data_IF_274671149569
#
_entry.id   IF_274671149569
#
_cell.length_a   1.000
_cell.length_b   1.000
_cell.length_c   1.000
_cell.angle_alpha   90.00
_cell.angle_beta   90.00
_cell.angle_gamma   90.00
#
_symmetry.space_group_name_H-M   'P 1'
#
loop_
_entity.id
_entity.type
_entity.pdbx_description
1 polymer ?
#
# COMPACT_ATOMS: atom_id res chain seq x y z
N UNK A 1 4.75 -11.72 7.36
CA UNK A 1 6.17 -10.89 8.08
C UNK A 1 6.26 -10.69 8.96
N UNK A 2 7.23 -10.91 9.63
CA UNK A 2 7.99 -10.58 11.03
C UNK A 2 7.70 -8.82 11.15
N UNK A 3 7.01 -8.13 12.13
CA UNK A 3 6.77 -6.57 11.93
C UNK A 3 8.55 -6.25 12.23
N UNK A 4 9.17 -6.08 12.20
CA UNK A 4 10.72 -6.09 12.21
C UNK A 4 11.25 -6.17 10.60
N UNK A 5 10.12 -6.70 9.82
CA UNK A 5 10.96 -6.66 8.74
C UNK A 5 9.98 -5.71 7.58
N UNK A 6 9.40 -5.32 8.17
CA UNK A 6 8.48 -4.26 7.42
C UNK A 6 9.23 -2.83 6.85
N UNK A 7 8.35 -2.25 5.85
CA UNK A 7 9.04 -1.25 5.47
C UNK A 7 8.95 0.47 6.87
N UNK A 8 8.05 0.09 7.69
CA UNK A 8 7.71 1.05 8.65
C UNK A 8 8.44 0.65 9.69
N UNK A 9 8.86 -0.51 10.23
CA UNK A 9 10.15 -0.74 11.36
C UNK A 9 11.13 -0.35 10.81
N UNK A 10 11.67 -0.33 9.42
CA UNK A 10 13.15 0.17 9.18
C UNK A 10 13.21 1.41 9.07
N UNK A 11 12.03 2.10 8.76
CA UNK A 11 11.97 3.47 9.08
C UNK A 11 12.20 4.01 9.99
N UNK A 12 11.37 3.37 10.89
CA UNK A 12 11.61 3.70 12.47
C UNK A 12 12.99 3.92 13.14
N UNK A 13 13.55 2.70 12.81
CA UNK A 13 15.25 2.21 12.86
C UNK A 13 15.90 3.53 12.24
N UNK A 14 15.70 3.94 11.38
CA UNK A 14 16.27 5.07 10.71
C UNK A 14 16.23 6.35 11.05
N UNK A 15 14.73 6.69 11.77
CA UNK A 15 14.74 7.87 12.26
C UNK A 15 15.12 8.06 13.69
N UNK A 16 14.97 6.46 14.29
CA UNK A 16 16.13 6.57 15.47
C UNK A 16 17.89 7.11 15.59
N UNK A 17 17.82 6.14 14.74
CA UNK A 17 19.41 6.44 14.44
C UNK A 17 19.74 8.26 14.55
N UNK A 18 18.68 8.74 13.24
CA UNK A 18 19.01 9.70 13.11
C UNK A 18 19.08 10.88 14.19
N UNK A 19 18.38 10.76 15.21
CA UNK A 19 18.14 11.39 16.27
C UNK A 19 16.55 12.29 16.28
N UNK A 20 16.05 11.58 15.73
CA UNK A 20 14.32 12.25 15.70
C UNK A 20 13.60 11.57 16.66
N UNK A 21 12.98 11.91 17.28
CA UNK A 21 12.41 12.03 18.46
C UNK A 21 10.81 11.68 18.15
N UNK A 22 10.22 10.96 16.81
CA UNK A 22 9.16 10.44 16.58
C UNK A 22 8.76 8.66 15.84
N UNK A 23 7.75 8.62 16.19
CA UNK A 23 7.38 7.04 15.54
C UNK A 23 6.41 7.22 14.39
N UNK A 24 6.41 6.07 13.22
CA UNK A 24 5.48 5.48 12.04
C UNK A 24 4.97 4.39 12.99
N UNK A 25 3.45 4.57 13.01
CA UNK A 25 2.72 3.50 13.44
C UNK A 25 1.98 2.76 12.19
N UNK A 26 2.31 1.61 12.02
CA UNK A 26 1.84 0.79 11.09
C UNK A 26 -0.64 0.71 11.09
N UNK A 27 -0.43 1.21 9.97
CA UNK A 27 -2.22 1.04 10.14
C UNK A 27 -1.92 -0.03 8.58
N UNK A 28 -1.11 -0.33 7.76
CA UNK A 28 -1.71 -1.27 6.51
C UNK A 28 -2.32 -2.29 6.79
N UNK A 29 -3.30 -2.73 6.04
CA UNK A 29 -4.30 -4.29 5.88
C UNK A 29 -3.61 -4.76 4.50
N UNK A 30 -3.04 -6.05 4.56
CA UNK A 30 -2.75 -6.30 3.41
C UNK A 30 -3.76 -6.35 2.22
N UNK A 31 -3.99 -6.46 0.96
CA UNK A 31 -4.74 -6.49 -0.20
C UNK A 31 -5.47 -4.78 -0.11
N UNK A 32 -5.07 -3.65 0.80
CA UNK A 32 -5.57 -2.22 0.76
C UNK A 32 -5.50 -1.60 -0.54
N UNK A 33 -6.43 -1.33 -1.09
CA UNK A 33 -6.30 0.05 -2.22
C UNK A 33 -6.87 1.17 -1.58
N UNK A 34 -6.58 2.13 -2.63
CA UNK A 34 -7.12 3.60 -1.68
C UNK A 34 -8.54 3.63 -1.67
N UNK A 35 -9.55 2.58 -2.16
CA UNK A 35 -10.78 1.87 -1.09
C UNK A 35 -10.77 1.88 0.27
N UNK A 36 -10.12 0.84 0.16
CA UNK A 36 -9.63 0.90 1.64
C UNK A 36 -9.01 1.78 3.12
N UNK A 37 -8.22 2.03 2.26
CA UNK A 37 -7.93 3.30 3.03
C UNK A 37 -9.06 4.46 3.09
N UNK A 38 -9.94 4.95 2.49
CA UNK A 38 -11.20 5.36 2.52
C UNK A 38 -12.01 4.85 3.62
N UNK A 39 -12.27 3.74 3.68
CA UNK A 39 -12.85 2.73 4.50
C UNK A 39 -12.59 2.39 5.99
N UNK A 40 -11.09 2.72 6.32
CA UNK A 40 -10.58 2.90 7.28
C UNK A 40 -10.55 4.48 7.96
N UNK A 41 -10.83 5.32 7.45
CA UNK A 41 -11.39 6.58 7.80
C UNK A 41 -12.30 6.74 8.00
N UNK A 42 -13.31 6.03 7.52
CA UNK A 42 -15.16 6.26 7.75
C UNK A 42 -15.14 5.04 8.77
N UNK A 43 -14.75 4.69 9.26
CA UNK A 43 -15.69 3.29 10.00
C UNK A 43 -14.37 2.70 11.54
N UNK A 44 -12.96 3.02 10.90
CA UNK A 44 -11.85 2.20 12.00
C UNK A 44 -11.21 3.59 12.82
N UNK A 45 -10.58 4.16 12.36
CA UNK A 45 -9.94 5.63 12.79
C UNK A 45 -10.62 6.57 14.08
N UNK A 46 -11.90 6.67 13.13
CA UNK A 46 -12.94 6.91 14.56
C UNK A 46 -13.48 6.36 15.43
N UNK A 47 -12.91 5.36 15.94
CA UNK A 47 -13.00 4.70 17.19
C UNK A 47 -11.79 4.53 17.41
N UNK A 48 -10.58 4.88 17.55
CA UNK A 48 -9.36 5.07 18.02
C UNK A 48 -9.54 6.36 19.09
N UNK A 49 -9.47 6.28 20.30
CA UNK A 49 -9.33 7.40 20.85
C UNK A 49 -7.54 7.73 20.83
N UNK A 50 -7.72 9.36 20.90
CA UNK A 50 -6.51 10.17 20.68
C UNK A 50 -5.47 9.91 19.64
N UNK A 51 -6.17 9.49 18.17
CA UNK A 51 -5.75 8.81 17.60
C UNK A 51 -5.56 10.35 16.04
N UNK A 52 -4.62 10.79 16.73
CA UNK A 52 -4.51 12.27 15.64
C UNK A 52 -2.99 12.30 15.13
N UNK A 53 -2.75 11.64 14.15
CA UNK A 53 -1.27 11.45 13.56
C UNK A 53 -0.85 12.88 12.93
N UNK A 54 0.11 13.82 13.12
CA UNK A 54 0.98 14.56 12.59
C UNK A 54 0.91 14.53 10.60
N UNK A 55 1.58 12.72 10.31
CA UNK A 55 1.75 12.89 9.23
C UNK A 55 1.03 11.73 8.54
N UNK A 56 0.07 11.29 7.44
CA UNK A 56 -0.62 9.94 7.32
C UNK A 56 -0.04 9.68 5.83
N UNK A 57 0.90 8.63 5.38
CA UNK A 57 1.41 7.99 4.76
C UNK A 57 1.03 7.08 3.85
N UNK A 58 0.40 7.24 2.98
CA UNK A 58 -0.25 6.36 2.01
C UNK A 58 0.58 5.64 0.96
N UNK A 59 1.04 4.12 1.19
CA UNK A 59 1.62 3.57 -0.04
C UNK A 59 0.87 3.29 -1.14
N UNK A 60 0.31 3.44 -1.90
CA UNK A 60 -0.87 3.38 -2.99
C UNK A 60 -0.04 2.79 -4.55
N UNK A 61 -0.92 2.15 -5.32
CA UNK A 61 -0.59 1.71 -6.62
C UNK A 61 -0.83 0.26 -6.89
N UNK A 62 -0.34 -0.19 -6.63
CA UNK A 62 -0.63 -2.18 -7.05
C UNK A 62 -2.00 -2.33 -6.64
N UNK A 63 -2.47 -2.41 -5.39
CA UNK A 63 -4.13 -2.68 -5.14
C UNK A 63 -5.00 -1.99 -6.29
N UNK A 64 -4.69 -1.12 -6.25
CA UNK A 64 -5.28 0.08 -6.94
C UNK A 64 -5.47 -0.36 -8.53
N UNK A 65 -4.33 -1.23 -9.15
CA UNK A 65 -3.87 -1.78 -9.93
C UNK A 65 -5.19 -2.76 -10.74
N UNK A 66 -5.19 -3.28 -9.90
CA UNK A 66 -5.99 -4.85 -9.70
C UNK A 66 -7.88 -4.26 -10.26
N UNK A 67 -7.63 -2.74 -10.29
CA UNK A 67 -9.28 -2.44 -10.40
C UNK A 67 -9.53 -1.15 -11.59
N UNK A 68 -8.02 -1.49 -12.10
CA UNK A 68 -8.22 -0.27 -13.45
C UNK A 68 -8.64 -0.69 -14.54
N UNK A 69 -9.47 -2.31 -14.12
CA UNK A 69 -10.16 -2.72 -15.86
C UNK A 69 -11.49 -2.98 -15.33
N UNK A 70 -11.61 -2.97 -14.05
CA UNK A 70 -13.28 -3.39 -13.43
C UNK A 70 -14.10 -2.26 -13.77
N UNK A 71 -15.40 -3.19 -13.64
CA UNK A 71 -16.53 -2.20 -13.79
C UNK A 71 -16.75 -1.92 -13.01
N UNK A 72 -17.36 -0.50 -12.72
CA UNK A 72 -17.53 0.88 -11.73
C UNK A 72 -18.87 -0.06 -10.41
N UNK A 73 -19.31 -0.87 -11.24
CA UNK A 73 -20.60 -1.68 -9.94
C UNK A 73 -19.90 -2.64 -8.98
N UNK A 74 -18.63 -2.85 -9.31
CA UNK A 74 -17.18 -3.70 -8.48
C UNK A 74 -17.14 -2.88 -7.56
N UNK A 75 -17.06 -1.32 -7.82
CA UNK A 75 -16.46 -0.40 -7.09
C UNK A 75 -16.98 0.10 -5.45
N UNK A 76 -18.44 0.18 -6.17
CA UNK A 76 -19.78 0.46 -5.27
C UNK A 76 -20.17 -0.53 -4.61
N UNK A 77 -19.83 -2.05 -4.65
CA UNK A 77 -20.13 -2.92 -4.29
C UNK A 77 -19.32 -3.31 -3.09
N UNK A 78 -17.92 -3.39 -3.00
CA UNK A 78 -16.71 -3.91 -2.25
C UNK A 78 -16.92 -2.61 -1.36
N UNK A 79 -17.26 -2.94 -0.11
CA UNK A 79 -17.05 -2.11 0.88
C UNK A 79 -15.27 -1.70 1.34
N UNK A 80 -14.45 -1.16 0.63
CA UNK A 80 -13.32 -1.06 0.71
C UNK A 80 -12.59 -2.26 -0.08
N UNK A 81 -11.80 -3.35 -0.13
CA UNK A 81 -10.96 -4.26 -1.13
C UNK A 81 -11.63 -5.32 -0.25
N UNK A 82 -11.84 -5.98 -1.58
CA UNK A 82 -12.75 -7.22 -1.69
C UNK A 82 -12.56 -8.35 -0.15
N UNK A 83 -11.85 -7.94 0.99
CA UNK A 83 -12.04 -8.84 2.07
C UNK A 83 -13.15 -7.88 2.99
N UNK A 84 -13.71 -6.93 2.76
CA UNK A 84 -15.03 -6.36 3.08
C UNK A 84 -16.34 -6.81 2.25
N UNK A 85 -16.48 -7.82 2.16
CA UNK A 85 -18.03 -8.34 1.66
C UNK A 85 -18.93 -7.35 3.07
N UNK A 86 -19.78 -6.19 2.35
CA UNK A 86 -21.09 -6.57 3.53
C UNK A 86 -21.55 -7.52 4.36
N UNK A 87 -20.91 -7.72 4.97
CA UNK A 87 -21.25 -9.14 6.23
C UNK A 87 -23.37 -9.04 5.78
N UNK A 88 -24.08 -9.93 5.49
CA UNK A 88 -25.28 -10.44 5.39
C UNK A 88 -25.18 -9.86 7.33
N UNK A 89 -26.34 -9.19 7.52
CA UNK A 89 -27.02 -9.10 9.20
C UNK A 89 -26.79 -9.82 10.03
N UNK A 90 -26.99 -11.21 9.35
CA UNK A 90 -26.13 -12.72 10.19
C UNK A 90 -24.99 -12.56 10.32
N UNK A 91 -23.88 -12.56 9.25
CA UNK A 91 -22.83 -12.22 9.63
C UNK A 91 -22.13 -11.77 10.73
N UNK A 92 -22.51 -10.40 10.83
CA UNK A 92 -21.88 -9.28 11.60
C UNK A 92 -22.75 -9.74 13.38
N UNK A 93 -23.88 -10.39 13.27
CA UNK A 93 -24.35 -11.04 14.68
C UNK A 93 -23.45 -11.71 14.60
N UNK A 94 -22.82 -12.75 14.01
CA UNK A 94 -21.94 -13.95 14.81
C UNK A 94 -20.79 -13.46 14.97
N UNK A 95 -20.49 -12.51 14.32
CA UNK A 95 -19.08 -11.58 14.22
C UNK A 95 -18.81 -11.15 15.64
N UNK A 96 -20.39 -10.46 16.26
CA UNK A 96 -20.68 -9.34 17.27
C UNK A 96 -20.51 -10.95 18.38
N UNK A 97 -21.12 -11.81 18.16
CA UNK A 97 -21.12 -13.45 19.14
C UNK A 97 -20.12 -13.25 19.59
N UNK A 98 -19.29 -13.66 18.61
CA UNK A 98 -17.81 -14.20 18.16
C UNK A 98 -16.42 -13.17 19.25
N UNK A 99 -16.98 -12.09 18.73
CA UNK A 99 -15.76 -10.92 19.50
C UNK A 99 -15.69 -10.57 20.88
N UNK A 100 -17.35 -10.63 21.43
CA UNK A 100 -17.89 -10.79 22.88
C UNK A 100 -17.62 -11.57 23.50
N UNK A 101 -17.32 -13.21 22.93
CA UNK A 101 -17.25 -14.09 23.40
C UNK A 101 -15.61 -14.41 24.21
N UNK A 102 -15.27 -14.21 25.61
CA UNK A 102 -14.07 -14.66 26.45
C UNK A 102 -13.98 -15.90 25.50
N UNK A 103 -14.44 -16.98 25.55
CA UNK A 103 -14.64 -18.58 25.72
C UNK A 103 -13.35 -18.43 23.76
N UNK A 104 -13.83 -17.57 22.70
CA UNK A 104 -13.72 -17.25 21.36
C UNK A 104 -12.15 -17.10 21.61
N UNK A 105 -12.12 -15.98 22.63
CA UNK A 105 -10.37 -15.16 22.58
C UNK A 105 -9.79 -16.25 23.22
N UNK A 106 -10.10 -16.47 24.25
CA UNK A 106 -9.09 -18.06 24.49
C UNK A 106 -8.67 -18.83 23.57
N UNK A 107 -9.88 -19.63 22.91
CA UNK A 107 -9.12 -20.02 21.69
C UNK A 107 -8.74 -19.72 20.59
N UNK A 108 -9.34 -18.50 20.48
CA UNK A 108 -8.12 -17.67 19.47
C UNK A 108 -6.83 -17.63 20.06
N UNK A 109 -6.53 -17.36 20.97
CA UNK A 109 -5.04 -17.55 21.15
C UNK A 109 -4.39 -18.65 21.69
N UNK A 110 -5.32 -20.20 22.40
CA UNK A 110 -4.87 -20.70 21.77
C UNK A 110 -4.78 -21.31 20.82
N UNK A 111 -5.29 -21.22 19.54
CA UNK A 111 -5.12 -21.81 18.33
C UNK A 111 -3.98 -20.85 17.85
N UNK A 112 -3.64 -19.50 17.91
CA UNK A 112 -2.44 -19.15 17.55
C UNK A 112 -1.13 -19.50 18.11
N UNK A 113 -1.11 -20.17 19.69
CA UNK A 113 -0.12 -20.42 20.32
C UNK A 113 -0.07 -21.83 19.95
N UNK A 114 -0.79 -22.85 19.44
CA UNK A 114 -0.40 -23.98 18.64
C UNK A 114 -0.53 -23.94 17.53
N UNK A 115 -1.08 -23.07 16.88
CA UNK A 115 -0.82 -22.62 15.18
C UNK A 115 0.36 -21.73 14.91
N UNK A 116 1.36 -21.28 15.93
CA UNK A 116 2.76 -20.70 15.66
C UNK A 116 3.28 -21.90 15.07
N UNK A 117 2.74 -22.57 13.55
CA UNK A 117 3.13 -23.26 12.49
C UNK A 117 4.31 -22.36 12.24
N UNK A 118 5.51 -22.16 11.85
CA UNK A 118 6.74 -21.47 11.21
C UNK A 118 6.35 -21.85 9.96
N UNK A 119 4.93 -20.74 9.52
CA UNK A 119 4.87 -19.61 8.28
C UNK A 119 5.33 -18.57 8.32
N UNK A 120 6.94 -18.76 8.12
CA UNK A 120 7.78 -18.39 7.90
C UNK A 120 7.73 -18.53 6.17
N UNK A 121 7.10 -17.06 5.95
CA UNK A 121 6.71 -16.42 4.24
C UNK A 121 7.83 -17.44 3.33
N UNK A 122 7.82 -19.03 2.79
CA UNK A 122 8.24 -19.42 1.79
C UNK A 122 8.50 -18.84 1.05
N UNK A 123 9.78 -18.39 0.48
CA UNK A 123 9.91 -18.06 -0.85
C UNK A 123 8.79 -18.28 -1.72
N UNK A 124 7.98 -18.26 -2.65
CA UNK A 124 7.31 -18.76 -3.60
C UNK A 124 8.53 -19.55 -4.84
N UNK A 125 9.05 -20.58 -3.73
CA UNK A 125 9.77 -21.80 -4.79
C UNK A 125 9.71 -21.56 -6.37
N UNK A 126 8.09 -21.83 -6.63
CA UNK A 126 7.86 -21.50 -8.16
C UNK A 126 8.13 -20.12 -8.67
N UNK A 127 7.65 -19.16 -7.72
CA UNK A 127 7.91 -17.66 -8.70
C UNK A 127 9.07 -17.46 -8.74
N UNK A 128 10.96 -18.06 -8.49
CA UNK A 128 11.86 -17.84 -8.50
C UNK A 128 12.02 -18.74 -10.04
N UNK A 129 11.19 -20.33 -9.88
CA UNK A 129 12.01 -21.21 -10.42
C UNK A 129 11.16 -20.99 -11.98
N UNK A 130 9.97 -20.56 -12.20
CA UNK A 130 9.49 -20.11 -13.38
C UNK A 130 9.89 -18.58 -14.11
N UNK A 131 10.90 -18.28 -13.44
CA UNK A 131 11.61 -16.92 -13.89
C UNK A 131 13.09 -17.30 -14.59
N UNK A 132 13.30 -17.16 -15.87
CA UNK A 132 14.47 -16.94 -16.45
C UNK A 132 14.88 -15.51 -16.23
N UNK A 133 15.99 -15.84 -15.08
CA UNK A 133 17.29 -14.61 -14.46
C UNK A 133 17.71 -14.26 -15.54
N UNK A 134 17.85 -14.89 -16.75
CA UNK A 134 18.85 -14.31 -17.42
C UNK A 134 17.88 -12.78 -18.45
N UNK A 135 16.66 -13.07 -18.70
CA UNK A 135 15.69 -12.19 -19.47
C UNK A 135 15.27 -11.13 -18.40
N UNK A 136 15.60 -11.63 -17.01
CA UNK A 136 15.51 -10.62 -16.00
C UNK A 136 15.47 -8.77 -16.00
N UNK A 137 15.00 -7.96 -16.22
CA UNK A 137 15.04 -6.22 -16.48
C UNK A 137 13.99 -5.80 -15.77
N UNK A 138 14.39 -4.75 -14.59
CA UNK A 138 13.82 -3.77 -13.53
C UNK A 138 13.80 -2.54 -14.74
N UNK A 139 12.30 -2.00 -14.96
CA UNK A 139 11.70 -1.05 -15.90
C UNK A 139 12.13 0.11 -14.86
N UNK A 140 12.26 0.71 -14.69
CA UNK A 140 12.53 2.60 -14.07
C UNK A 140 11.65 3.33 -14.75
N UNK A 141 11.21 4.18 -14.15
CA UNK A 141 10.04 5.33 -14.74
C UNK A 141 10.93 6.03 -16.01
N UNK A 142 11.87 6.07 -15.91
CA UNK A 142 12.46 6.63 -17.52
C UNK A 142 12.54 5.56 -18.66
N UNK A 143 12.46 4.01 -18.07
CA UNK A 143 12.37 3.08 -19.33
C UNK A 143 10.86 2.89 -19.69
N UNK A 144 9.96 2.95 -18.95
CA UNK A 144 8.43 2.74 -18.82
C UNK A 144 7.85 4.19 -19.29
N UNK A 145 8.62 5.03 -19.57
CA UNK A 145 8.27 6.56 -20.03
C UNK A 145 8.88 5.82 -21.92
N UNK A 146 9.73 5.13 -21.62
CA UNK A 146 9.56 4.81 -23.92
C UNK A 146 8.92 4.15 -24.01
N UNK A 147 8.76 3.11 -22.93
CA UNK A 147 8.13 1.68 -23.56
C UNK A 147 6.61 2.14 -23.40
N UNK A 148 6.00 2.68 -23.10
CA UNK A 148 4.32 2.72 -22.89
C UNK A 148 4.13 4.33 -23.81
N UNK A 149 3.27 4.41 -24.35
CA UNK A 149 2.55 5.89 -25.10
C UNK A 149 1.47 6.40 -23.55
N UNK A 150 2.13 7.31 -23.22
CA UNK A 150 1.24 7.54 -22.22
C UNK A 150 0.18 8.81 -22.20
N UNK A 151 -0.26 9.41 -23.88
CA UNK A 151 -1.30 9.75 -24.29
C UNK A 151 -2.52 8.87 -24.44
N UNK A 152 -1.96 7.48 -25.50
CA UNK A 152 -2.79 6.08 -25.47
C UNK A 152 -3.32 5.74 -24.17
N UNK A 153 -2.16 5.31 -23.30
CA UNK A 153 -2.74 5.00 -21.82
C UNK A 153 -3.64 6.21 -21.54
N UNK A 154 -3.66 7.59 -21.33
CA UNK A 154 -4.58 8.55 -20.64
C UNK A 154 -5.67 8.21 -21.09
N UNK A 155 -6.20 7.85 -22.58
CA UNK A 155 -7.21 7.99 -23.30
C UNK A 155 -7.72 5.94 -23.15
N UNK A 156 -6.88 4.93 -22.86
CA UNK A 156 -7.41 3.96 -22.62
C UNK A 156 -7.93 3.65 -21.21
N UNK A 157 -7.08 4.01 -20.29
CA UNK A 157 -7.68 4.28 -18.37
C UNK A 157 -8.36 5.38 -18.29
N UNK A 158 -9.11 6.13 -19.38
CA UNK A 158 -9.32 7.67 -18.39
C UNK A 158 -10.33 7.45 -17.64
N UNK A 159 -11.54 6.71 -17.12
CA UNK A 159 -11.96 6.40 -16.40
C UNK A 159 -11.69 6.21 -15.02
N UNK A 160 -10.77 4.99 -14.87
CA UNK A 160 -10.10 4.16 -14.10
C UNK A 160 -9.07 5.04 -13.61
N UNK A 161 -8.39 6.22 -13.74
CA UNK A 161 -7.66 7.59 -13.79
C UNK A 161 -8.28 8.56 -12.80
N UNK A 162 -9.57 8.58 -13.42
CA UNK A 162 -10.19 9.92 -13.10
C UNK A 162 -10.56 9.19 -11.70
N UNK A 163 -11.39 8.31 -11.70
CA UNK A 163 -11.93 7.12 -9.93
C UNK A 163 -10.72 7.33 -9.25
N UNK A 164 -9.42 6.86 -9.78
CA UNK A 164 -8.69 6.69 -8.71
C UNK A 164 -8.21 8.22 -7.86
N UNK A 165 -8.14 9.45 -8.74
CA UNK A 165 -7.64 10.96 -8.44
C UNK A 165 -8.43 11.24 -7.42
N UNK A 166 -9.50 10.50 -7.96
CA UNK A 166 -11.24 11.29 -7.02
C UNK A 166 -10.66 10.68 -5.65
N UNK A 167 -10.35 9.21 -5.73
CA UNK A 167 -10.03 8.32 -4.35
C UNK A 167 -8.86 9.00 -3.45
N UNK A 168 -7.59 9.89 -4.12
CA UNK A 168 -7.06 10.62 -3.80
C UNK A 168 -7.13 11.56 -3.28
N UNK A 169 -8.10 12.46 -3.75
CA UNK A 169 -9.16 13.68 -3.09
C UNK A 169 -9.56 13.22 -1.75
N UNK A 170 -10.43 12.36 -1.66
CA UNK A 170 -10.99 12.00 -0.28
C UNK A 170 -10.20 11.72 0.60
N UNK A 171 -8.71 11.28 0.05
CA UNK A 171 -8.01 10.99 1.47
C UNK A 171 -7.29 12.10 1.89
N UNK A 172 -7.38 13.00 0.72
CA UNK A 172 -6.53 14.66 1.55
C UNK A 172 -7.64 15.32 1.91
N UNK A 173 -8.77 15.10 1.48
CA UNK A 173 -10.28 15.76 2.50
C UNK A 173 -9.83 15.24 3.67
N UNK A 174 -10.05 13.96 4.36
CA UNK A 174 -10.50 13.13 5.54
C UNK A 174 -8.85 13.59 6.12
N UNK A 175 -7.52 14.00 5.56
CA UNK A 175 -6.37 14.20 6.34
C UNK A 175 -6.76 15.35 6.84
N UNK A 176 -6.97 16.40 5.86
CA UNK A 176 -6.78 17.62 5.94
C UNK A 176 -7.74 18.02 7.41
N UNK A 177 -9.29 17.35 7.50
CA UNK A 177 -9.97 17.75 8.27
C UNK A 177 -9.87 17.13 9.59
N UNK A 178 -8.43 16.30 9.53
CA UNK A 178 -7.66 16.10 11.23
C UNK A 178 -6.56 16.69 11.24
N UNK A 179 -6.80 17.86 10.48
CA UNK A 179 -5.50 18.74 10.68
C UNK A 179 -3.89 18.08 10.58
N UNK A 180 -3.69 17.09 9.58
CA UNK A 180 -3.05 16.29 9.20
C UNK A 180 -2.34 16.86 7.97
N UNK A 181 -1.20 15.84 7.55
CA UNK A 181 -0.85 16.37 6.38
C UNK A 181 -0.29 15.05 5.46
N UNK A 182 -1.14 14.83 4.50
CA UNK A 182 -1.50 13.74 3.50
C UNK A 182 0.43 13.41 2.29
N UNK A 183 1.02 12.30 2.75
CA UNK A 183 1.67 11.77 1.95
C UNK A 183 1.78 10.60 1.18
N UNK A 184 1.78 10.77 0.08
CA UNK A 184 1.42 10.02 -1.12
C UNK A 184 2.81 9.16 -1.35
N UNK A 185 2.85 7.86 -1.17
CA UNK A 185 4.42 7.07 -2.21
C UNK A 185 3.67 6.21 -2.85
N UNK A 186 4.18 6.14 -4.10
CA UNK A 186 3.80 5.44 -5.42
C UNK A 186 4.31 3.90 -5.28
N UNK A 187 3.76 2.80 -5.56
CA UNK A 187 4.17 1.41 -5.27
C UNK A 187 4.53 1.07 -6.91
N UNK A 188 5.64 0.10 -6.79
CA UNK A 188 6.64 -0.49 -7.79
C UNK A 188 6.02 -2.01 -7.28
N UNK A 189 6.09 -2.59 -8.45
CA UNK A 189 6.49 -4.04 -8.95
C UNK A 189 7.73 -4.79 -8.82
N UNK A 190 8.00 -6.54 -8.61
CA UNK A 190 9.33 -6.78 -9.00
C UNK A 190 10.26 -6.36 -10.15
N UNK A 191 9.43 -6.18 -11.39
CA UNK A 191 9.89 -5.58 -12.60
C UNK A 191 9.55 -4.01 -12.79
N UNK A 192 9.06 -3.30 -11.52
CA UNK A 192 9.41 -2.17 -12.21
C UNK A 192 7.72 -1.25 -12.16
N UNK A 193 8.10 -0.79 -13.63
CA UNK A 193 6.93 0.03 -13.86
C UNK A 193 6.40 -0.65 -15.12
N UNK A 194 6.98 -2.21 -15.36
CA UNK A 194 6.34 -2.84 -16.56
C UNK A 194 5.05 -3.18 -16.92
N UNK A 195 4.24 -3.04 -16.28
CA UNK A 195 3.03 -2.91 -16.35
C UNK A 195 2.07 -1.68 -16.52
N UNK A 196 1.13 -1.66 -17.43
CA UNK A 196 0.57 -0.12 -17.79
C UNK A 196 -0.15 0.34 -17.20
N UNK A 197 -1.28 -0.12 -16.65
CA UNK A 197 -1.95 -0.24 -15.86
C UNK A 197 -1.04 0.52 -14.21
N UNK A 198 -0.22 0.10 -13.79
CA UNK A 198 0.19 0.37 -12.90
C UNK A 198 1.19 1.65 -13.33
N UNK A 199 1.69 1.29 -14.09
CA UNK A 199 2.74 3.02 -14.63
C UNK A 199 1.72 4.27 -15.07
N UNK A 200 0.58 3.74 -15.62
CA UNK A 200 0.01 5.16 -15.86
C UNK A 200 -0.95 5.96 -14.31
N UNK A 201 -1.28 5.15 -13.50
CA UNK A 201 -1.73 5.39 -11.90
C UNK A 201 -1.00 6.10 -11.47
N UNK A 202 0.80 6.01 -11.75
CA UNK A 202 1.43 6.06 -10.61
C UNK A 202 2.06 7.65 -11.13
N UNK A 203 2.09 7.91 -12.94
CA UNK A 203 2.30 8.91 -13.31
C UNK A 203 1.48 9.68 -13.08
N UNK A 204 0.37 9.63 -13.18
CA UNK A 204 -1.05 10.24 -12.91
C UNK A 204 -0.83 10.44 -11.60
N UNK A 205 -0.61 10.18 -10.66
CA UNK A 205 -0.73 10.64 -9.13
C UNK A 205 0.86 11.68 -9.03
N UNK A 206 1.70 11.34 -9.58
CA UNK A 206 2.91 12.00 -9.65
C UNK A 206 2.75 13.82 -10.01
N UNK A 207 1.97 13.50 -11.36
CA UNK A 207 1.83 15.28 -12.13
C UNK A 207 0.38 15.57 -11.14
N UNK A 208 -0.62 14.54 -10.84
CA UNK A 208 -1.53 15.51 -9.74
C UNK A 208 -0.93 16.28 -8.69
N UNK A 209 -0.45 14.98 -7.64
CA UNK A 209 0.22 15.78 -6.61
C UNK A 209 1.35 17.57 -6.88
N UNK A 210 1.87 17.12 -7.94
CA UNK A 210 2.42 18.66 -8.37
C UNK A 210 1.66 19.60 -8.74
N UNK A 211 0.73 19.33 -9.57
CA UNK A 211 -0.28 20.21 -9.91
C UNK A 211 -1.17 20.91 -8.38
N UNK A 212 -1.63 19.75 -7.72
CA UNK A 212 -1.90 20.06 -5.81
C UNK A 212 -1.18 20.62 -5.16
N UNK A 213 0.43 20.74 -5.15
CA UNK A 213 1.11 20.89 -4.20
C UNK A 213 0.59 20.07 -2.71
N UNK A 214 0.43 19.09 -3.17
CA UNK A 214 0.43 17.78 -2.23
C UNK A 214 1.70 16.83 -2.16
N UNK A 215 2.71 16.68 -1.36
CA UNK A 215 3.48 15.61 -0.86
C UNK A 215 3.22 14.17 -1.60
N UNK A 216 4.30 14.22 -2.42
CA UNK A 216 4.53 12.73 -3.05
C UNK A 216 5.66 12.15 -3.01
N UNK A 217 6.00 11.19 -2.92
CA UNK A 217 7.53 10.53 -3.21
C UNK A 217 7.71 9.25 -4.10
N UNK A 218 7.68 10.07 -5.39
CA UNK A 218 8.24 9.18 -6.62
C UNK A 218 9.18 8.05 -6.29
N UNK A 219 8.63 6.85 -6.08
CA UNK A 219 9.46 5.37 -5.37
C UNK A 219 9.62 5.34 -6.97
N UNK A 220 8.45 5.10 -7.83
CA UNK A 220 8.82 4.46 -9.73
C UNK A 220 9.69 4.86 -9.69
N UNK A 221 10.34 6.44 -9.79
CA UNK A 221 11.54 7.05 -10.05
C UNK A 221 12.82 6.65 -9.74
N UNK A 222 12.89 6.94 -8.57
CA UNK A 222 14.29 6.33 -7.65
C UNK A 222 14.80 5.28 -7.22
N UNK A 223 13.45 4.45 -7.24
CA UNK A 223 13.60 2.74 -6.73
C UNK A 223 14.62 2.51 -7.63
N UNK A 224 15.52 1.06 -7.59
CA UNK A 224 16.32 0.22 -8.16
C UNK A 224 15.97 -1.07 -8.03
N UNK A 225 15.28 -1.44 -8.39
CA UNK A 225 14.50 -2.86 -7.83
C UNK A 225 15.53 -4.14 -8.15
N UNK A 226 15.74 -5.14 -7.80
CA UNK A 226 16.79 -6.47 -7.54
C UNK A 226 15.50 -7.26 -7.47
N UNK A 227 15.92 -8.59 -8.29
CA UNK A 227 14.74 -9.55 -8.22
C UNK A 227 14.92 -9.66 -6.61
N UNK A 228 15.83 -10.45 -6.11
CA UNK A 228 15.99 -10.65 -4.67
C UNK A 228 15.31 -10.14 -3.37
N UNK A 229 14.74 -8.63 -4.13
CA UNK A 229 14.10 -7.76 -3.02
C UNK A 229 12.59 -8.18 -2.88
N UNK A 230 12.24 -9.16 -3.75
CA UNK A 230 10.58 -9.99 -4.09
C UNK A 230 10.92 -11.02 -3.16
N UNK A 231 9.63 -11.34 -2.73
CA UNK A 231 9.05 -12.94 -2.85
C UNK A 231 8.56 -13.13 -3.65
N UNK A 232 7.74 -12.04 -4.52
CA UNK A 232 6.53 -12.54 -5.90
C UNK A 232 6.57 -11.15 -6.18
N UNK A 233 5.49 -11.08 -7.12
CA UNK A 233 5.58 -9.99 -8.00
C UNK A 233 5.24 -8.52 -7.44
N UNK A 234 4.86 -8.92 -5.92
CA UNK A 234 4.41 -7.59 -5.34
C UNK A 234 4.66 -7.56 -3.66
N UNK A 235 5.31 -8.38 -3.25
CA UNK A 235 5.23 -8.34 -1.68
C UNK A 235 7.07 -8.65 -1.90
N UNK A 236 7.56 -7.47 -0.85
CA UNK A 236 9.04 -7.45 -0.64
C UNK A 236 9.17 -8.53 0.37
N UNK A 237 11.12 -8.82 0.12
CA UNK A 237 11.83 -9.61 1.08
C UNK A 237 11.90 -8.53 2.31
N UNK A 238 12.55 -8.68 3.52
CA UNK A 238 13.21 -7.97 4.41
C UNK A 238 14.32 -7.32 3.97
N UNK A 239 15.29 -7.80 2.62
CA UNK A 239 16.30 -6.21 2.20
C UNK A 239 15.22 -5.49 1.31
N UNK A 240 14.23 -6.51 0.67
CA UNK A 240 13.38 -5.40 0.02
C UNK A 240 12.96 -4.27 0.33
N UNK A 241 12.15 -4.41 1.37
CA UNK A 241 11.57 -3.04 2.72
C UNK A 241 12.99 -2.67 2.96
N UNK A 242 13.30 -2.82 3.40
CA UNK A 242 14.93 -1.96 3.63
C UNK A 242 15.49 -1.37 3.14
N UNK A 243 15.12 -1.69 1.44
CA UNK A 243 15.67 -0.90 0.06
C UNK A 243 14.71 0.30 0.14
N UNK A 244 13.59 -0.17 0.15
CA UNK A 244 12.74 1.25 -0.25
C UNK A 244 12.58 2.29 0.68
N UNK A 245 12.44 1.87 2.00
CA UNK A 245 12.71 2.72 3.32
C UNK A 245 14.15 3.33 3.25
N UNK A 246 15.23 2.72 2.76
CA UNK A 246 16.11 3.67 2.23
C UNK A 246 16.10 4.68 1.52
N UNK A 247 15.25 4.43 0.45
CA UNK A 247 14.52 5.31 -0.63
C UNK A 247 14.03 6.19 -0.46
N UNK A 248 13.04 5.92 0.71
CA UNK A 248 12.24 7.08 0.89
C UNK A 248 12.51 8.24 1.93
N UNK A 249 13.36 7.58 2.67
CA UNK A 249 13.60 8.21 4.71
C UNK A 249 14.07 9.74 4.49
N UNK A 250 15.03 10.36 3.40
CA UNK A 250 15.09 11.80 3.53
C UNK A 250 14.49 12.60 3.54
N UNK A 251 13.65 12.28 2.00
CA UNK A 251 12.42 13.05 1.43
C UNK A 251 11.41 13.03 2.72
N UNK A 252 10.93 12.21 3.45
CA UNK A 252 10.06 11.72 4.44
C UNK A 252 10.76 13.00 5.75
N UNK A 253 11.58 12.85 5.88
CA UNK A 253 12.46 13.65 7.08
C UNK A 253 12.33 15.28 6.68
N UNK A 254 12.57 15.89 5.05
CA UNK A 254 12.46 17.10 5.14
C UNK A 254 10.68 17.51 4.86
N UNK A 255 10.07 16.63 5.26
CA UNK A 255 8.28 16.33 5.29
C UNK A 255 8.43 16.98 6.87
N UNK A 256 9.00 16.51 7.97
CA UNK A 256 8.67 16.66 8.65
C UNK A 256 9.13 17.94 9.45
N UNK A 257 10.11 18.05 9.10
CA UNK A 257 11.32 19.58 9.82
C UNK A 257 10.77 20.97 9.27
#
# INVERSE_FOLDING_TARGET
KPEEETITENLNLMIKNRGYNFKITNAGIEGQSTFGYIYNFKHWFPKLKDFSPKLYIFYVGINDNGWITTDKKVEENLGGDGHVKNPEKLEVFFDTLKSNSFFYDKLRILKHKYYKSEKTMKYDVKFYQNQDLSEYEYINYNKALKLHKVDNLNIKYKKAISSYLNRIDILIDFVKKRKGIPLFINQVHYVGLADEGLFILNHSLINYCKEREIYCIDLGKKFKGQLSYWYDSGHTTPLGSRMIAETVINELLEIVD
#
